data_IF_361481885737
#
_entry.id   IF_361481885737
#
_cell.length_a   1.000
_cell.length_b   1.000
_cell.length_c   1.000
_cell.angle_alpha   90.00
_cell.angle_beta   90.00
_cell.angle_gamma   90.00
#
_symmetry.space_group_name_H-M   'P 1'
#
loop_
_entity.id
_entity.type
_entity.pdbx_description
1 polymer ?
#
# COMPACT_ATOMS: atom_id res chain seq x y z
N UNK A 1 -12.97 24.38 -41.13
CA UNK A 1 -13.75 23.40 -40.32
C UNK A 1 -13.73 22.82 -39.13
N UNK A 2 -13.92 24.21 -37.97
CA UNK A 2 -14.08 23.71 -36.62
C UNK A 2 -14.91 22.41 -36.08
N UNK A 3 -14.28 21.39 -35.65
CA UNK A 3 -15.83 20.73 -34.76
C UNK A 3 -15.34 21.26 -33.59
N UNK A 4 -16.81 21.79 -32.99
CA UNK A 4 -17.16 22.04 -31.45
C UNK A 4 -17.25 20.91 -30.72
N UNK A 5 -16.34 20.45 -29.84
CA UNK A 5 -16.99 19.62 -28.63
C UNK A 5 -18.52 19.86 -28.00
N UNK A 6 -18.95 18.73 -28.07
CA UNK A 6 -20.23 18.48 -27.28
C UNK A 6 -20.71 18.61 -26.20
N UNK A 7 -21.86 19.21 -25.83
CA UNK A 7 -22.45 19.71 -24.60
C UNK A 7 -22.79 18.39 -23.62
N UNK A 8 -21.79 17.47 -23.62
CA UNK A 8 -22.49 16.26 -23.12
C UNK A 8 -21.41 15.93 -21.57
N UNK A 9 -20.36 16.81 -21.33
CA UNK A 9 -19.23 16.74 -20.10
C UNK A 9 -19.94 17.58 -19.20
N UNK A 10 -21.03 18.59 -19.09
CA UNK A 10 -21.62 19.67 -18.15
C UNK A 10 -22.49 19.06 -17.12
N UNK A 11 -22.94 17.74 -17.73
CA UNK A 11 -24.19 17.14 -16.54
C UNK A 11 -23.39 16.09 -15.90
N UNK A 12 -22.43 15.69 -16.59
CA UNK A 12 -21.69 14.66 -15.37
C UNK A 12 -21.24 15.23 -14.22
N UNK A 13 -19.99 16.58 -14.34
CA UNK A 13 -19.90 17.27 -13.48
C UNK A 13 -20.98 18.03 -12.30
N UNK A 14 -22.39 18.37 -13.08
CA UNK A 14 -23.11 19.10 -12.19
C UNK A 14 -23.61 17.51 -10.88
N UNK A 15 -23.80 16.46 -11.63
CA UNK A 15 -24.68 15.05 -10.84
C UNK A 15 -23.63 14.75 -10.11
N UNK A 16 -22.37 14.41 -10.10
CA UNK A 16 -21.34 14.56 -9.17
C UNK A 16 -20.80 15.28 -8.16
N UNK A 17 -21.31 16.61 -8.21
CA UNK A 17 -21.19 17.79 -6.88
C UNK A 17 -22.66 17.26 -6.31
N UNK A 18 -24.32 16.96 -6.85
CA UNK A 18 -25.07 16.64 -6.15
C UNK A 18 -25.02 15.66 -5.26
N UNK A 19 -24.41 14.80 -5.75
CA UNK A 19 -23.77 12.96 -5.01
C UNK A 19 -22.52 13.43 -3.69
N UNK A 20 -21.92 14.63 -4.03
CA UNK A 20 -20.91 15.12 -3.02
C UNK A 20 -22.15 15.84 -1.98
N UNK A 21 -22.81 16.84 -2.04
CA UNK A 21 -24.23 17.02 -1.13
C UNK A 21 -24.79 16.44 -0.58
N UNK A 22 -25.01 15.22 -1.52
CA UNK A 22 -26.24 14.39 -0.50
C UNK A 22 -25.25 13.63 0.21
N UNK A 23 -24.09 13.37 0.42
CA UNK A 23 -23.49 12.44 1.39
C UNK A 23 -23.31 13.33 2.34
N UNK A 24 -22.88 14.87 2.54
CA UNK A 24 -22.55 15.93 3.57
C UNK A 24 -24.41 16.33 4.10
N UNK A 25 -25.27 16.23 3.68
CA UNK A 25 -26.69 16.03 3.99
C UNK A 25 -27.02 15.13 5.04
N UNK A 26 -26.65 14.34 4.92
CA UNK A 26 -27.21 13.02 5.26
C UNK A 26 -26.19 12.91 6.91
N UNK A 27 -25.21 13.83 6.58
CA UNK A 27 -24.12 13.02 7.93
C UNK A 27 -24.84 14.77 8.88
N UNK A 28 -25.55 15.97 7.86
CA UNK A 28 -26.31 17.29 9.27
C UNK A 28 -27.13 16.70 9.98
N UNK A 29 -28.47 15.96 8.82
CA UNK A 29 -29.57 14.99 9.95
C UNK A 29 -29.37 14.37 11.13
N UNK A 30 -27.83 13.78 11.39
CA UNK A 30 -27.77 13.54 12.27
C UNK A 30 -27.40 14.41 13.09
N UNK A 31 -26.95 15.77 13.03
CA UNK A 31 -26.83 16.73 13.87
C UNK A 31 -28.06 17.60 14.29
N UNK A 32 -29.19 16.90 14.95
CA UNK A 32 -29.82 17.77 15.18
C UNK A 32 -29.46 19.97 15.69
N UNK A 33 -29.70 20.77 14.45
CA UNK A 33 -28.89 22.02 15.09
C UNK A 33 -30.53 22.36 13.99
N UNK A 34 -31.17 23.26 15.11
CA UNK A 34 -32.25 23.95 14.49
C UNK A 34 -32.08 25.38 14.42
N UNK A 35 -31.66 25.09 13.30
CA UNK A 35 -31.04 26.83 12.62
C UNK A 35 -31.22 26.73 11.19
N UNK A 36 -31.69 26.25 10.64
CA UNK A 36 -32.18 26.57 9.51
C UNK A 36 -33.46 26.28 8.56
N UNK A 37 -34.47 26.34 9.05
CA UNK A 37 -35.50 26.65 8.48
C UNK A 37 -36.73 27.64 7.97
N UNK A 38 -36.18 28.50 7.05
CA UNK A 38 -37.27 29.30 5.99
C UNK A 38 -36.72 29.13 4.65
N UNK A 39 -38.08 28.98 4.18
CA UNK A 39 -38.33 28.68 2.77
C UNK A 39 -38.10 27.33 1.56
N UNK A 40 -38.70 26.50 2.32
CA UNK A 40 -40.22 26.00 1.19
C UNK A 40 -40.72 24.99 1.59
N UNK A 41 -42.05 25.63 1.22
CA UNK A 41 -43.84 24.92 1.20
C UNK A 41 -43.55 24.17 0.08
N UNK A 42 -44.40 22.62 0.31
CA UNK A 42 -45.44 22.09 -0.41
C UNK A 42 -44.35 21.20 -0.85
N UNK A 43 -44.41 19.69 -0.03
CA UNK A 43 -45.41 18.76 -0.69
C UNK A 43 -45.45 17.86 0.38
N UNK A 44 -47.06 17.39 0.40
CA UNK A 44 -48.27 17.16 1.32
C UNK A 44 -48.08 15.78 1.43
N UNK A 45 -48.11 14.67 2.48
CA UNK A 45 -48.38 13.27 2.99
C UNK A 45 -47.54 11.90 2.48
N UNK A 46 -47.05 11.52 3.38
CA UNK A 46 -47.15 10.38 3.70
C UNK A 46 -46.03 10.25 5.29
N UNK A 47 -47.51 9.78 6.24
CA UNK A 47 -47.18 9.85 7.69
C UNK A 47 -47.12 8.60 7.98
N UNK A 48 -46.54 7.74 9.09
CA UNK A 48 -46.68 6.74 10.27
C UNK A 48 -45.65 5.39 9.37
N UNK A 49 -44.94 4.92 10.69
CA UNK A 49 -44.89 3.90 10.91
C UNK A 49 -43.00 3.38 10.13
N UNK A 50 -41.96 3.74 11.14
CA UNK A 50 -41.91 3.11 12.52
C UNK A 50 -40.37 3.44 13.14
N UNK A 51 -40.65 3.93 14.26
CA UNK A 51 -39.47 4.30 15.00
C UNK A 51 -39.66 3.45 16.33
N UNK A 52 -38.50 2.59 15.90
CA UNK A 52 -37.37 2.14 17.07
C UNK A 52 -36.31 1.35 16.44
N UNK A 53 -35.02 1.69 16.94
CA UNK A 53 -33.85 1.19 16.95
C UNK A 53 -33.12 1.52 15.78
N UNK A 54 -32.21 3.14 15.95
CA UNK A 54 -31.37 3.81 15.71
C UNK A 54 -30.35 3.52 17.27
N UNK A 55 -29.26 2.59 17.02
CA UNK A 55 -28.15 2.76 18.02
C UNK A 55 -27.38 3.53 17.55
N UNK A 56 -27.29 4.40 18.85
CA UNK A 56 -26.27 5.61 18.98
C UNK A 56 -24.56 4.67 18.72
N UNK A 57 -24.23 5.40 17.34
CA UNK A 57 -22.83 5.32 17.32
C UNK A 57 -22.17 6.57 18.15
N UNK A 58 -21.05 5.82 18.90
CA UNK A 58 -20.19 6.76 19.81
C UNK A 58 -19.74 7.89 18.83
N UNK A 59 -19.73 8.82 19.89
CA UNK A 59 -18.47 10.10 18.94
C UNK A 59 -17.32 9.74 18.87
N UNK A 60 -16.82 8.74 19.13
CA UNK A 60 -15.52 8.38 19.00
C UNK A 60 -15.18 7.56 17.75
N UNK A 61 -16.35 6.94 17.22
CA UNK A 61 -16.82 6.56 16.35
C UNK A 61 -17.16 6.90 15.24
N UNK A 62 -17.92 8.61 15.06
CA UNK A 62 -18.01 9.46 14.50
C UNK A 62 -17.02 10.16 13.65
N UNK A 63 -16.04 10.64 14.98
CA UNK A 63 -15.11 11.17 14.67
C UNK A 63 -13.81 10.28 13.72
N UNK A 64 -13.70 9.26 14.12
CA UNK A 64 -13.15 7.95 13.27
C UNK A 64 -13.68 7.51 12.01
N UNK A 65 -14.49 7.82 11.43
CA UNK A 65 -15.43 7.59 10.02
C UNK A 65 -15.26 9.04 9.41
N UNK A 66 -15.15 10.20 10.10
CA UNK A 66 -15.01 11.59 9.32
C UNK A 66 -13.51 12.02 9.66
N UNK A 67 -12.43 11.22 9.50
CA UNK A 67 -11.33 11.16 9.95
C UNK A 67 -10.48 10.04 8.66
N UNK A 68 -11.19 9.31 8.91
CA UNK A 68 -10.90 8.23 7.53
C UNK A 68 -11.68 8.64 6.47
N UNK A 69 -13.00 9.20 6.45
CA UNK A 69 -13.40 9.88 5.11
C UNK A 69 -12.52 11.02 4.62
N UNK A 70 -11.88 11.33 5.31
CA UNK A 70 -11.10 13.06 5.04
C UNK A 70 -9.77 12.03 4.17
N UNK A 71 -9.65 11.11 4.94
CA UNK A 71 -8.25 10.27 4.21
C UNK A 71 -8.89 10.06 2.88
N UNK A 72 -9.94 9.42 2.72
CA UNK A 72 -10.23 8.54 1.45
C UNK A 72 -10.82 9.41 0.30
N UNK A 73 -11.16 10.92 0.98
CA UNK A 73 -11.35 11.68 -0.04
C UNK A 73 -9.76 12.05 -0.65
N UNK A 74 -8.99 12.76 0.07
CA UNK A 74 -7.35 12.44 -0.49
C UNK A 74 -7.27 11.51 -1.37
N UNK A 75 -7.24 10.25 -1.14
CA UNK A 75 -6.50 9.11 -2.27
C UNK A 75 -7.78 9.21 -3.00
N UNK A 76 -9.20 9.63 -3.43
CA UNK A 76 -9.77 9.58 -4.40
C UNK A 76 -9.59 11.02 -5.40
N UNK A 77 -9.78 12.38 -5.16
CA UNK A 77 -9.09 13.08 -5.39
C UNK A 77 -8.06 13.08 -5.88
N UNK A 78 -7.27 12.35 -4.99
CA UNK A 78 -5.63 12.55 -6.13
C UNK A 78 -5.39 11.19 -7.30
N UNK A 79 -6.33 10.41 -7.26
CA UNK A 79 -6.53 9.31 -8.45
C UNK A 79 -7.22 9.83 -9.82
N UNK A 80 -8.26 10.87 -9.67
CA UNK A 80 -9.19 11.87 -10.32
C UNK A 80 -8.13 12.92 -10.91
N UNK A 81 -7.38 13.43 -10.01
CA UNK A 81 -6.36 14.32 -10.26
C UNK A 81 -4.91 13.73 -11.23
N UNK A 82 -4.96 12.35 -11.13
CA UNK A 82 -3.93 11.72 -11.61
C UNK A 82 -4.58 11.55 -13.06
N UNK A 83 -5.82 11.09 -13.15
CA UNK A 83 -6.54 10.52 -14.60
C UNK A 83 -6.74 11.77 -15.39
N UNK A 84 -6.88 13.28 -14.76
CA UNK A 84 -7.20 14.29 -15.48
C UNK A 84 -6.26 15.36 -15.57
N UNK A 85 -4.76 14.83 -14.90
CA UNK A 85 -3.75 15.42 -14.55
C UNK A 85 -2.78 16.18 -16.03
N UNK A 86 -3.36 15.92 -17.22
CA UNK A 86 -2.73 16.61 -18.70
C UNK A 86 -3.78 18.03 -19.03
N UNK A 87 -4.69 17.66 -18.52
CA UNK A 87 -5.75 18.46 -18.96
C UNK A 87 -6.55 18.91 -18.04
N UNK A 88 -6.37 19.38 -16.33
CA UNK A 88 -7.36 20.55 -15.95
C UNK A 88 -6.44 21.38 -15.69
N UNK A 89 -6.59 22.76 -15.63
CA UNK A 89 -5.98 24.20 -15.67
C UNK A 89 -5.63 23.92 -13.68
N UNK A 90 -4.34 24.62 -13.86
CA UNK A 90 -4.11 25.01 -12.03
C UNK A 90 -4.94 25.91 -11.49
N UNK A 91 -5.77 27.07 -12.02
CA UNK A 91 -6.45 27.81 -11.11
C UNK A 91 -8.52 27.24 -11.03
N UNK A 92 -8.62 26.05 -11.55
CA UNK A 92 -9.88 25.00 -11.36
C UNK A 92 -9.34 24.18 -10.08
N UNK A 93 -8.17 23.92 -9.99
CA UNK A 93 -8.19 22.64 -8.95
C UNK A 93 -7.79 23.97 -7.37
N UNK A 94 -7.34 24.96 -7.74
CA UNK A 94 -7.46 26.18 -6.41
C UNK A 94 -8.61 26.67 -6.11
N UNK A 95 -9.42 26.68 -7.35
CA UNK A 95 -11.54 26.87 -7.10
C UNK A 95 -11.46 25.81 -5.96
N UNK A 96 -11.52 24.53 -6.37
CA UNK A 96 -12.55 23.47 -5.96
C UNK A 96 -11.76 23.24 -4.57
N UNK A 97 -10.80 23.57 -4.16
CA UNK A 97 -10.06 23.69 -3.13
C UNK A 97 -10.84 24.40 -2.23
N UNK A 98 -11.53 25.70 -2.26
CA UNK A 98 -11.86 27.01 -1.65
C UNK A 98 -13.58 26.34 -1.48
N UNK A 99 -13.87 25.93 -1.88
CA UNK A 99 -15.85 24.92 -2.01
C UNK A 99 -15.52 24.40 -0.98
N UNK A 100 -14.29 23.64 -0.13
CA UNK A 100 -15.06 22.81 1.14
C UNK A 100 -15.36 23.22 1.95
N UNK A 101 -16.43 23.27 3.11
CA UNK A 101 -16.90 23.62 3.92
C UNK A 101 -16.56 23.49 5.05
N UNK A 102 -15.64 22.20 5.27
CA UNK A 102 -14.96 22.01 6.15
C UNK A 102 -13.31 22.34 6.34
N UNK A 103 -13.15 23.19 7.31
CA UNK A 103 -12.02 24.13 7.14
C UNK A 103 -10.21 22.83 6.91
N UNK A 104 -10.79 21.78 7.95
CA UNK A 104 -9.45 20.96 8.11
C UNK A 104 -9.38 20.16 6.68
N UNK A 105 -10.38 19.94 5.97
CA UNK A 105 -10.22 19.24 4.76
C UNK A 105 -9.68 20.22 3.94
N UNK A 106 -10.53 21.81 3.55
CA UNK A 106 -9.35 22.51 2.88
C UNK A 106 -8.26 22.51 3.15
N UNK A 107 -7.57 22.64 4.14
CA UNK A 107 -6.32 23.08 4.64
C UNK A 107 -5.66 22.03 4.09
N UNK A 108 -6.06 20.53 4.46
CA UNK A 108 -5.51 19.37 4.33
C UNK A 108 -4.80 19.59 2.31
N UNK A 109 -6.03 19.58 1.50
CA UNK A 109 -6.37 19.64 0.43
C UNK A 109 -5.43 20.52 0.10
N UNK A 110 -5.10 21.88 -0.25
CA UNK A 110 -4.42 22.83 -0.34
C UNK A 110 -2.52 22.71 0.34
N UNK A 111 -2.58 21.91 1.29
CA UNK A 111 -2.01 21.45 1.59
C UNK A 111 -0.70 20.21 0.68
N UNK A 112 -1.53 19.32 0.15
CA UNK A 112 -0.94 18.24 -0.77
C UNK A 112 -1.27 19.21 -2.16
N UNK A 113 -2.03 20.03 -2.80
CA UNK A 113 -2.01 20.83 -3.72
C UNK A 113 -0.51 21.70 -4.07
N UNK A 114 -0.66 22.35 -2.76
CA UNK A 114 0.73 23.16 -2.32
C UNK A 114 2.03 22.21 -2.60
N UNK A 115 2.11 20.93 -1.82
CA UNK A 115 3.00 20.09 -1.97
C UNK A 115 2.97 19.72 -3.58
N UNK A 116 2.14 19.00 -4.60
CA UNK A 116 2.39 18.76 -5.73
C UNK A 116 2.87 19.52 -6.93
N UNK A 117 2.33 21.05 -6.34
CA UNK A 117 2.80 22.16 -7.32
C UNK A 117 4.19 22.41 -7.06
N UNK A 118 4.93 22.46 -5.85
CA UNK A 118 6.20 22.48 -5.69
C UNK A 118 6.82 21.60 -6.31
N UNK A 119 6.63 20.16 -6.48
CA UNK A 119 7.30 19.31 -7.20
C UNK A 119 6.88 19.21 -8.40
N UNK A 120 6.59 19.42 -9.09
CA UNK A 120 5.71 19.64 -10.25
C UNK A 120 6.88 20.43 -11.13
N UNK A 121 7.50 21.62 -10.92
CA UNK A 121 8.11 22.97 -11.27
C UNK A 121 9.45 22.02 -11.99
N UNK A 122 10.11 20.80 -11.61
CA UNK A 122 10.96 20.06 -11.96
C UNK A 122 11.00 19.28 -11.91
N UNK A 123 11.53 18.73 -13.22
CA UNK A 123 11.77 17.00 -13.85
C UNK A 123 12.85 16.34 -13.37
N UNK A 124 13.80 16.83 -12.29
CA UNK A 124 14.95 16.10 -11.71
C UNK A 124 14.96 16.97 -10.43
N UNK A 125 15.53 15.98 -9.28
CA UNK A 125 15.65 16.36 -8.16
C UNK A 125 17.25 15.62 -7.58
N UNK A 126 17.92 16.21 -7.06
CA UNK A 126 19.67 15.32 -6.90
C UNK A 126 19.54 15.67 -5.26
N UNK A 127 20.32 14.62 -4.55
CA UNK A 127 20.52 14.90 -3.21
C UNK A 127 21.80 13.92 -3.07
N UNK A 128 22.95 14.74 -2.28
CA UNK A 128 24.04 13.99 -2.31
C UNK A 128 24.58 12.58 -1.83
N UNK A 129 24.99 11.18 -2.09
CA UNK A 129 24.93 10.24 -1.89
C UNK A 129 23.95 9.58 -2.77
N UNK A 130 22.87 10.00 -3.32
CA UNK A 130 21.14 9.21 -3.26
C UNK A 130 21.51 9.44 -4.52
N UNK A 131 22.07 10.55 -5.51
CA UNK A 131 22.16 10.76 -6.88
C UNK A 131 20.97 11.26 -7.25
N UNK A 132 20.25 11.29 -8.50
CA UNK A 132 18.95 12.08 -8.78
C UNK A 132 17.70 11.24 -9.11
N UNK A 133 16.66 11.74 -9.14
CA UNK A 133 15.39 11.31 -8.92
C UNK A 133 14.59 12.18 -10.24
N UNK A 134 14.39 11.68 -11.60
CA UNK A 134 14.02 11.93 -12.91
C UNK A 134 12.85 11.25 -13.08
N UNK A 135 11.58 12.55 -13.41
CA UNK A 135 10.55 11.81 -13.77
C UNK A 135 10.16 11.09 -15.16
N UNK A 136 11.05 11.50 -15.84
CA UNK A 136 10.99 10.23 -17.14
C UNK A 136 11.25 8.85 -17.19
N UNK A 137 11.68 8.35 -15.39
CA UNK A 137 12.00 6.97 -15.98
C UNK A 137 11.17 6.54 -14.94
N UNK A 138 11.47 4.87 -14.78
CA UNK A 138 10.59 4.01 -14.11
C UNK A 138 10.88 4.00 -12.48
N UNK A 139 11.59 5.05 -12.26
CA UNK A 139 12.25 4.80 -11.06
C UNK A 139 12.09 5.84 -10.00
N UNK A 140 10.97 6.65 -10.35
CA UNK A 140 10.39 7.79 -9.41
C UNK A 140 8.41 7.14 -9.98
N UNK A 141 7.70 7.94 -9.12
CA UNK A 141 6.14 8.08 -9.26
C UNK A 141 6.28 9.47 -10.27
N UNK A 142 5.25 9.32 -10.88
CA UNK A 142 4.99 10.20 -12.15
C UNK A 142 4.59 11.24 -11.70
N UNK A 143 3.90 11.43 -10.48
CA UNK A 143 3.13 11.88 -9.78
C UNK A 143 4.18 13.69 -9.17
N UNK A 144 5.26 12.90 -8.67
CA UNK A 144 5.92 13.92 -8.34
C UNK A 144 7.13 13.46 -8.05
N UNK A 145 8.31 14.21 -7.48
CA UNK A 145 9.58 14.25 -6.96
C UNK A 145 9.74 13.76 -5.36
N UNK A 146 10.51 13.36 -5.08
CA UNK A 146 10.31 12.34 -3.25
C UNK A 146 11.21 14.39 -2.71
N UNK A 147 10.61 14.12 -1.27
CA UNK A 147 11.29 14.85 -0.66
C UNK A 147 12.38 14.19 -0.10
N UNK A 148 13.12 15.51 0.86
CA UNK A 148 14.35 15.44 1.13
C UNK A 148 14.90 14.13 2.25
N UNK A 149 15.89 13.32 1.27
CA UNK A 149 16.23 12.43 2.73
C UNK A 149 16.01 12.77 4.55
N UNK A 150 16.93 13.97 4.56
CA UNK A 150 16.24 13.95 5.85
C UNK A 150 15.15 14.76 6.66
N UNK A 151 14.14 15.00 5.37
CA UNK A 151 12.61 15.08 5.77
C UNK A 151 11.85 13.69 6.14
N UNK A 152 12.18 13.00 5.39
CA UNK A 152 11.30 12.02 5.13
C UNK A 152 12.34 10.93 6.61
N UNK A 153 13.36 11.02 6.61
CA UNK A 153 14.27 10.10 7.81
C UNK A 153 14.08 8.83 8.45
N UNK A 154 14.47 8.05 7.23
CA UNK A 154 14.53 7.14 7.26
C UNK A 154 15.39 5.99 7.89
N UNK A 155 15.02 5.21 9.26
CA UNK A 155 15.84 4.35 9.98
C UNK A 155 16.03 3.36 9.55
N UNK A 156 17.02 1.81 9.68
CA UNK A 156 17.69 1.02 9.44
C UNK A 156 17.81 0.64 10.52
N UNK A 157 17.15 -0.57 11.34
CA UNK A 157 16.90 -1.28 12.24
C UNK A 157 17.44 -2.90 11.81
N UNK A 158 18.59 -3.04 12.12
CA UNK A 158 19.46 -4.70 12.30
C UNK A 158 19.04 -5.44 13.08
N UNK A 159 18.27 -6.71 12.70
CA UNK A 159 17.98 -8.02 13.74
C UNK A 159 18.81 -8.87 13.91
N UNK A 160 18.81 -9.22 13.65
CA UNK A 160 19.69 -11.01 14.23
C UNK A 160 19.41 -11.68 15.69
N UNK A 161 19.26 -13.00 15.38
CA UNK A 161 19.68 -14.17 16.76
C UNK A 161 20.39 -13.88 17.51
N UNK A 162 21.51 -12.88 16.56
CA UNK A 162 22.48 -12.22 17.84
C UNK A 162 22.11 -11.01 18.36
N UNK A 163 21.50 -10.30 18.09
CA UNK A 163 20.65 -9.06 18.98
C UNK A 163 19.78 -8.75 18.47
N UNK A 164 18.30 -9.32 19.99
CA UNK A 164 17.07 -9.71 19.75
C UNK A 164 16.82 -8.69 20.54
N UNK A 165 17.31 -8.37 21.52
CA UNK A 165 17.06 -7.21 22.47
C UNK A 165 17.25 -6.00 22.62
N UNK A 166 18.93 -5.80 21.55
CA UNK A 166 19.38 -4.17 21.20
C UNK A 166 19.57 -4.46 19.94
N UNK A 167 18.53 -4.02 18.92
CA UNK A 167 18.93 -3.77 17.26
C UNK A 167 19.91 -2.61 16.90
N UNK A 168 20.64 -2.93 15.80
CA UNK A 168 21.41 -2.12 15.59
C UNK A 168 20.84 -1.23 14.47
N UNK A 169 21.04 0.02 14.92
CA UNK A 169 20.64 1.37 14.03
C UNK A 169 21.44 1.47 12.82
N UNK A 170 21.10 1.14 11.32
CA UNK A 170 22.27 1.53 10.66
C UNK A 170 22.12 2.62 9.97
N UNK A 171 23.19 4.10 9.61
CA UNK A 171 23.40 4.69 8.88
C UNK A 171 23.77 4.41 7.50
N UNK A 172 22.60 4.68 6.16
CA UNK A 172 22.77 3.76 4.99
C UNK A 172 23.97 4.98 4.70
N UNK A 173 24.77 5.92 4.87
CA UNK A 173 25.88 6.66 4.54
C UNK A 173 26.90 6.36 4.69
N UNK A 174 26.87 5.64 6.79
CA UNK A 174 28.14 5.53 6.91
C UNK A 174 28.68 4.20 6.91
N UNK A 175 29.92 3.71 6.56
CA UNK A 175 30.45 1.85 6.30
C UNK A 175 31.13 2.01 7.50
N UNK A 176 31.32 2.87 8.50
CA UNK A 176 32.84 2.83 9.41
C UNK A 176 31.74 2.24 10.40
N UNK A 177 30.46 2.13 10.57
CA UNK A 177 30.04 0.97 11.84
C UNK A 177 29.94 -0.10 11.72
N UNK A 178 29.77 -0.49 10.02
CA UNK A 178 29.54 -2.20 9.42
C UNK A 178 30.92 -2.78 9.93
N UNK A 179 31.82 -2.15 10.37
CA UNK A 179 33.05 -3.37 10.75
C UNK A 179 32.96 -3.97 12.31
N UNK A 180 32.07 -4.33 12.61
CA UNK A 180 31.75 -4.67 14.04
C UNK A 180 29.99 -5.57 13.63
N UNK A 181 29.75 -5.31 12.63
CA UNK A 181 28.35 -6.21 12.37
C UNK A 181 28.71 -8.25 12.24
N UNK A 182 28.95 -8.56 13.73
CA UNK A 182 28.71 -10.05 13.43
C UNK A 182 28.10 -11.37 12.91
N UNK A 183 26.86 -10.60 12.81
CA UNK A 183 25.17 -11.33 11.91
C UNK A 183 25.96 -11.21 10.65
N UNK A 184 26.59 -10.94 9.87
CA UNK A 184 27.05 -10.96 8.19
C UNK A 184 28.68 -12.09 8.34
N UNK A 185 29.11 -12.16 9.42
CA UNK A 185 30.32 -13.67 9.66
C UNK A 185 29.58 -14.90 8.79
N UNK A 186 28.36 -15.04 9.06
CA UNK A 186 28.26 -16.09 7.81
C UNK A 186 27.26 -16.27 6.72
N UNK A 187 26.95 -16.55 5.63
CA UNK A 187 26.12 -16.29 4.27
C UNK A 187 24.43 -16.69 5.24
N UNK A 188 23.78 -15.85 5.18
CA UNK A 188 22.08 -15.64 5.45
C UNK A 188 21.56 -14.52 4.55
N UNK A 189 20.34 -15.41 5.01
CA UNK A 189 18.99 -14.67 3.79
C UNK A 189 19.14 -13.06 4.67
N UNK A 190 18.92 -12.00 4.23
CA UNK A 190 18.66 -10.49 4.50
C UNK A 190 16.99 -10.45 4.36
N UNK A 191 16.67 -10.52 5.17
CA UNK A 191 14.88 -10.12 4.92
C UNK A 191 15.11 -8.56 5.19
N UNK A 192 14.46 -8.00 4.70
CA UNK A 192 14.11 -6.82 4.83
C UNK A 192 12.75 -6.29 4.68
N UNK A 193 11.92 -5.99 6.23
CA UNK A 193 10.72 -5.53 6.10
C UNK A 193 10.51 -3.85 5.93
N UNK A 194 9.28 -3.47 5.26
CA UNK A 194 9.07 -2.17 4.60
C UNK A 194 7.87 -2.09 5.07
N UNK A 195 6.85 -1.14 5.49
CA UNK A 195 6.03 -0.95 6.02
C UNK A 195 5.22 0.00 5.17
N UNK A 196 3.81 0.70 5.59
CA UNK A 196 2.46 1.19 4.44
C UNK A 196 2.60 2.66 5.09
N UNK A 197 1.38 3.37 4.44
CA UNK A 197 1.03 4.31 4.28
C UNK A 197 0.37 4.35 6.03
N UNK A 198 0.96 5.35 6.80
CA UNK A 198 0.49 6.00 8.35
C UNK A 198 1.30 4.86 9.12
N UNK A 199 2.26 4.21 8.60
CA UNK A 199 2.64 2.85 9.69
C UNK A 199 3.54 3.34 10.27
N UNK A 200 4.89 2.66 10.99
CA UNK A 200 6.05 2.70 11.63
C UNK A 200 6.51 1.06 11.49
N UNK A 201 7.95 0.88 12.07
CA UNK A 201 8.69 -0.40 12.64
C UNK A 201 8.05 -1.03 13.63
N UNK A 202 7.12 -0.48 15.05
CA UNK A 202 6.74 -1.20 15.89
C UNK A 202 5.04 -1.32 15.49
N UNK A 203 4.72 -1.61 14.55
CA UNK A 203 3.15 -2.17 13.83
C UNK A 203 3.64 -3.58 14.35
N UNK A 204 1.81 -4.50 14.93
CA UNK A 204 2.00 -5.96 15.23
C UNK A 204 2.91 -6.75 14.35
N UNK A 205 2.62 -6.34 13.34
CA UNK A 205 2.37 -7.51 11.80
C UNK A 205 4.30 -7.36 11.91
N UNK A 206 4.81 -5.93 11.76
CA UNK A 206 6.26 -5.91 11.75
C UNK A 206 6.89 -6.83 12.55
N UNK A 207 6.84 -6.11 13.61
CA UNK A 207 7.45 -6.94 15.06
C UNK A 207 6.91 -8.52 14.79
N UNK A 208 5.64 -8.89 14.62
CA UNK A 208 5.34 -10.61 14.72
C UNK A 208 6.12 -10.84 13.55
N UNK A 209 6.07 -10.28 12.55
CA UNK A 209 7.00 -11.27 11.54
C UNK A 209 8.20 -11.20 11.56
N UNK A 210 9.07 -9.77 12.09
CA UNK A 210 10.52 -9.77 12.58
C UNK A 210 10.51 -11.12 13.61
N UNK A 211 9.99 -11.02 14.66
CA UNK A 211 10.05 -12.31 15.73
C UNK A 211 10.14 -13.79 14.91
N UNK A 212 8.68 -13.66 14.19
CA UNK A 212 8.63 -15.15 13.80
C UNK A 212 9.85 -15.61 12.79
N UNK A 213 10.59 -14.45 11.88
CA UNK A 213 11.78 -15.04 11.02
C UNK A 213 12.47 -15.14 11.68
N UNK A 214 12.67 -14.75 13.18
CA UNK A 214 14.22 -14.83 13.48
C UNK A 214 14.19 -16.14 14.47
N UNK A 215 13.34 -16.87 14.73
CA UNK A 215 12.37 -18.00 15.27
C UNK A 215 12.41 -19.16 14.59
N UNK A 216 12.13 -18.79 13.59
CA UNK A 216 11.91 -20.00 12.13
C UNK A 216 13.22 -19.91 11.28
N UNK A 217 13.72 -18.77 11.49
CA UNK A 217 14.53 -18.99 9.71
C UNK A 217 15.92 -18.38 10.48
N UNK A 218 16.92 -19.40 10.47
CA UNK A 218 18.60 -18.48 10.64
C UNK A 218 18.71 -17.28 9.28
N UNK A 219 18.31 -16.02 9.82
CA UNK A 219 18.52 -15.22 8.48
C UNK A 219 18.86 -13.60 9.22
N UNK A 220 19.10 -12.57 8.80
CA UNK A 220 19.28 -10.98 9.47
C UNK A 220 17.95 -10.66 8.67
N UNK A 221 17.29 -9.33 9.75
CA UNK A 221 16.32 -8.96 9.29
C UNK A 221 16.19 -7.37 9.42
N UNK A 222 16.52 -6.84 8.26
CA UNK A 222 16.13 -5.47 8.27
C UNK A 222 15.04 -4.54 8.38
N UNK A 223 14.59 -3.69 9.44
CA UNK A 223 12.57 -2.94 9.31
C UNK A 223 13.85 -1.52 8.72
N UNK A 224 12.75 -1.19 7.59
CA UNK A 224 12.96 0.10 7.07
C UNK A 224 11.75 1.24 7.85
N UNK A 225 12.33 1.86 8.65
CA UNK A 225 11.03 2.67 9.11
C UNK A 225 11.35 3.96 8.64
N UNK A 226 10.60 4.48 7.79
CA UNK A 226 10.01 5.33 7.12
C UNK A 226 9.06 6.45 7.60
N UNK A 227 8.81 6.40 8.81
CA UNK A 227 7.17 6.63 8.99
C UNK A 227 7.00 8.28 9.08
N UNK A 228 7.95 9.14 8.76
CA UNK A 228 7.75 10.60 8.70
C UNK A 228 7.66 10.87 7.32
N UNK A 229 7.81 10.14 6.51
CA UNK A 229 7.58 10.01 4.78
C UNK A 229 6.48 9.38 4.57
N UNK A 230 5.71 8.57 5.20
CA UNK A 230 4.81 7.83 5.18
C UNK A 230 3.37 8.25 5.97
N UNK A 231 3.51 9.42 6.61
CA UNK A 231 2.63 9.78 7.77
C UNK A 231 1.34 10.40 6.60
N UNK A 232 0.48 10.22 7.69
CA UNK A 232 -0.63 10.70 7.54
C UNK A 232 -1.34 11.98 7.85
N UNK A 233 -1.61 12.57 7.14
CA UNK A 233 -2.90 12.75 6.02
C UNK A 233 -1.81 12.89 4.52
N UNK A 234 -0.65 12.57 4.35
CA UNK A 234 -0.21 12.91 3.26
C UNK A 234 0.22 12.30 2.04
N UNK A 235 -0.54 11.26 1.49
CA UNK A 235 -0.48 10.36 0.53
C UNK A 235 -0.25 10.37 -0.85
N UNK A 236 -0.16 11.45 -1.00
CA UNK A 236 0.46 11.84 -2.36
C UNK A 236 2.33 12.08 -2.50
N UNK A 237 2.64 12.93 -1.17
CA UNK A 237 3.60 12.80 -0.50
C UNK A 237 3.93 11.33 -0.28
N UNK A 238 3.51 10.57 0.17
CA UNK A 238 3.85 8.82 0.86
C UNK A 238 4.47 8.11 -0.27
N UNK A 239 3.32 8.03 -1.68
CA UNK A 239 3.71 7.51 -2.89
C UNK A 239 5.49 8.05 -3.71
N UNK A 240 4.73 9.55 -3.71
CA UNK A 240 6.92 9.78 -4.18
C UNK A 240 7.91 9.33 -3.32
N UNK A 241 7.91 9.55 -1.90
CA UNK A 241 8.35 8.89 -1.14
C UNK A 241 9.02 7.77 -1.65
N UNK A 242 8.11 6.75 -1.82
CA UNK A 242 8.97 5.24 -2.14
C UNK A 242 10.05 5.06 -2.82
N UNK A 243 10.21 6.40 -4.08
CA UNK A 243 11.19 6.27 -4.63
C UNK A 243 12.81 6.35 -3.65
N UNK A 244 12.62 7.48 -2.91
CA UNK A 244 13.84 7.94 -2.11
C UNK A 244 13.92 7.00 -0.96
N UNK A 245 12.55 6.06 -0.18
CA UNK A 245 13.29 5.22 0.99
C UNK A 245 14.38 3.94 -0.24
N UNK A 246 13.65 3.47 -1.32
CA UNK A 246 14.03 2.79 -1.81
C UNK A 246 15.74 2.72 -2.71
N UNK A 247 15.91 4.01 -2.57
CA UNK A 247 17.40 4.60 -3.28
C UNK A 247 18.11 4.44 -2.03
N UNK A 248 17.30 5.25 -0.74
CA UNK A 248 17.98 4.74 0.77
C UNK A 248 18.87 3.18 0.90
N UNK A 249 17.54 2.91 1.24
CA UNK A 249 17.51 1.05 0.98
C UNK A 249 18.92 0.47 0.23
N UNK A 250 18.66 0.90 -0.99
CA UNK A 250 19.97 0.65 -2.59
C UNK A 250 21.33 0.93 -1.88
N UNK A 251 21.53 2.13 -1.80
CA UNK A 251 22.64 2.54 -1.06
C UNK A 251 23.18 1.65 0.14
N UNK A 252 22.22 1.41 1.17
CA UNK A 252 22.58 0.28 2.56
C UNK A 252 22.98 -0.63 2.18
N UNK A 253 22.57 -1.20 1.40
CA UNK A 253 22.74 -2.84 0.81
C UNK A 253 23.77 -2.57 -0.22
N UNK A 254 23.90 -1.85 -0.41
CA UNK A 254 25.23 -2.00 -1.39
C UNK A 254 26.63 -1.80 -0.47
N UNK A 255 26.18 -1.14 0.03
CA UNK A 255 27.41 -0.79 1.80
C UNK A 255 27.81 -2.22 2.07
N UNK A 256 26.74 -2.69 3.06
CA UNK A 256 26.90 -3.76 3.11
C UNK A 256 27.49 -5.16 2.38
N UNK A 257 26.88 -4.93 1.07
CA UNK A 257 27.54 -6.09 0.20
C UNK A 257 28.77 -6.00 -0.31
N UNK A 258 29.18 -4.33 -0.05
CA UNK A 258 30.61 -4.00 -0.27
C UNK A 258 32.09 -4.17 0.94
N UNK A 259 30.98 -4.40 1.99
CA UNK A 259 31.83 -4.89 3.02
C UNK A 259 32.15 -6.27 3.52
N UNK A 260 30.76 -7.21 3.21
CA UNK A 260 30.59 -8.39 3.48
C UNK A 260 30.22 -9.00 2.21
N UNK A 261 31.24 -8.96 0.98
CA UNK A 261 31.29 -9.94 0.07
C UNK A 261 30.68 -10.94 -0.46
N UNK A 262 31.24 -11.89 0.69
CA UNK A 262 30.98 -13.07 0.39
C UNK A 262 30.00 -13.78 0.86
N UNK A 263 29.12 -12.71 2.38
CA UNK A 263 28.00 -13.75 2.55
C UNK A 263 26.60 -12.60 2.22
N UNK A 264 26.69 -11.49 2.11
CA UNK A 264 25.79 -10.41 1.55
C UNK A 264 25.43 -10.68 -0.03
N UNK A 265 24.98 -11.71 -0.45
CA UNK A 265 24.72 -11.79 -2.17
C UNK A 265 23.35 -11.27 -2.15
N UNK A 266 23.55 -10.79 -3.53
CA UNK A 266 21.79 -10.48 -4.18
C UNK A 266 20.69 -11.32 -4.19
N UNK A 267 20.99 -12.56 -4.75
CA UNK A 267 20.16 -13.77 -4.70
C UNK A 267 19.63 -14.19 -3.41
N UNK A 268 20.22 -13.87 -1.94
CA UNK A 268 19.91 -13.57 -0.64
C UNK A 268 19.15 -12.30 0.05
N UNK A 269 19.20 -11.65 -1.04
CA UNK A 269 18.00 -10.24 -0.45
C UNK A 269 16.52 -10.56 -0.44
N UNK A 270 16.03 -10.63 0.29
CA UNK A 270 14.08 -10.88 0.49
C UNK A 270 13.95 -9.62 0.89
N UNK A 271 12.80 -8.68 0.08
CA UNK A 271 12.20 -7.49 0.77
C UNK A 271 10.58 -7.94 0.97
N UNK A 272 10.00 -7.42 1.80
CA UNK A 272 8.92 -7.67 2.38
C UNK A 272 8.08 -6.95 2.59
N UNK A 273 7.50 -5.91 1.25
CA UNK A 273 7.12 -4.83 1.95
C UNK A 273 5.20 -5.33 1.59
N UNK A 274 4.85 -4.18 2.73
CA UNK A 274 3.27 -4.07 2.76
C UNK A 274 2.67 -2.81 2.08
N UNK A 275 1.01 -2.88 1.61
CA UNK A 275 0.78 -1.97 1.08
C UNK A 275 1.79 -0.78 0.29
N UNK A 276 1.88 0.34 0.23
CA UNK A 276 2.35 1.36 0.04
C UNK A 276 4.26 1.08 -0.20
N UNK A 277 5.02 0.11 0.94
CA UNK A 277 5.80 -0.52 1.08
C UNK A 277 6.01 -1.27 -0.16
N UNK A 278 5.02 -2.38 -0.30
CA UNK A 278 5.43 -2.90 -1.99
C UNK A 278 6.08 -2.70 -2.84
N UNK A 279 5.92 -0.83 -3.38
CA UNK A 279 6.47 -0.46 -4.35
C UNK A 279 7.97 0.03 -4.30
N UNK A 280 8.14 0.56 -2.54
CA UNK A 280 9.54 0.96 -2.23
C UNK A 280 10.22 -0.80 -2.56
N UNK A 281 9.98 -1.85 -2.28
CA UNK A 281 10.47 -2.67 -2.68
C UNK A 281 11.08 -2.90 -4.22
N UNK A 282 9.81 -2.76 -4.88
CA UNK A 282 9.69 -3.08 -6.71
C UNK A 282 10.76 -1.88 -6.92
N UNK A 283 10.57 -0.66 -6.82
CA UNK A 283 11.95 0.31 -6.97
C UNK A 283 13.06 0.08 -6.81
N UNK A 284 13.36 -0.34 -5.74
CA UNK A 284 14.62 -0.79 -5.14
C UNK A 284 15.00 -2.10 -6.19
N UNK A 285 14.46 -3.45 -6.22
CA UNK A 285 14.71 -4.16 -7.11
C UNK A 285 14.87 -3.74 -8.45
N UNK A 286 14.26 -2.52 -9.10
CA UNK A 286 14.69 -1.93 -10.12
C UNK A 286 15.65 -1.03 -10.16
N UNK A 287 15.73 -0.37 -9.76
CA UNK A 287 17.16 0.16 -9.23
C UNK A 287 18.58 -0.65 -8.76
N UNK A 288 18.55 -1.11 -8.53
CA UNK A 288 19.18 -2.52 -7.75
C UNK A 288 19.75 -3.05 -9.40
N UNK A 289 18.72 -3.20 -10.15
CA UNK A 289 19.07 -4.13 -11.51
C UNK A 289 19.87 -2.94 -12.58
N UNK A 290 19.01 -1.87 -12.59
CA UNK A 290 19.69 -0.81 -13.33
C UNK A 290 21.32 -0.11 -12.96
N UNK A 291 21.69 -0.29 -12.10
CA UNK A 291 22.94 -0.05 -11.17
C UNK A 291 23.88 -1.35 -11.22
N UNK A 292 23.67 -2.68 -10.92
CA UNK A 292 24.41 -3.21 -10.72
C UNK A 292 24.48 -4.75 -11.71
N UNK A 293 23.24 -4.72 -12.30
CA UNK A 293 23.07 -5.57 -13.75
C UNK A 293 22.31 -7.22 -13.12
N UNK A 294 22.38 -7.04 -11.36
CA UNK A 294 22.02 -8.44 -11.13
C UNK A 294 20.10 -7.96 -10.55
N UNK A 295 19.67 -9.11 -10.64
CA UNK A 295 18.58 -9.11 -9.33
C UNK A 295 18.54 -9.32 -8.11
N UNK A 296 17.69 -9.01 -7.65
CA UNK A 296 17.55 -9.22 -6.39
C UNK A 296 17.16 -10.75 -5.90
N UNK A 297 17.34 -11.73 -4.74
CA UNK A 297 16.51 -12.88 -4.70
C UNK A 297 14.72 -12.56 -4.73
N UNK A 298 14.52 -11.75 -4.37
CA UNK A 298 13.27 -12.07 -4.01
C UNK A 298 12.40 -10.77 -3.33
N UNK A 299 10.87 -10.50 -4.13
CA UNK A 299 10.08 -9.59 -3.46
C UNK A 299 8.89 -10.14 -3.09
N UNK A 300 8.58 -10.23 -1.53
CA UNK A 300 6.85 -10.59 -0.99
C UNK A 300 5.91 -9.52 -0.91
N UNK A 301 4.97 -8.98 -1.98
CA UNK A 301 4.08 -7.81 -1.87
C UNK A 301 3.22 -8.45 -1.19
N UNK A 302 3.38 -7.63 0.03
CA UNK A 302 1.37 -7.43 0.79
C UNK A 302 0.71 -6.53 0.37
N UNK A 303 -0.86 -7.17 -0.54
CA UNK A 303 -1.84 -6.68 -0.63
C UNK A 303 -1.01 -5.48 -1.31
N UNK A 304 -0.14 -4.83 -2.09
CA UNK A 304 0.40 -3.42 -2.68
C UNK A 304 -0.71 -2.90 -3.23
N UNK A 305 -0.67 -1.39 -2.69
CA UNK A 305 -1.60 -0.38 -2.77
C UNK A 305 -1.91 -0.41 -4.15
N UNK A 306 -3.34 -0.32 -4.32
CA UNK A 306 -3.68 -0.30 -6.32
C UNK A 306 -3.60 1.45 -6.45
N UNK A 307 -4.73 2.36 -5.43
CA UNK A 307 -4.81 3.58 -5.67
C UNK A 307 -3.24 4.10 -6.28
N UNK A 308 -3.37 5.40 -7.12
CA UNK A 308 -2.21 5.91 -8.16
C UNK A 308 -0.91 5.08 -8.45
N UNK A 309 -0.99 3.98 -8.02
CA UNK A 309 0.16 2.82 -8.52
C UNK A 309 -0.72 1.84 -9.74
N UNK A 310 -1.06 1.04 -9.49
CA UNK A 310 -2.35 0.30 -10.81
C UNK A 310 -2.75 1.16 -11.83
N UNK A 311 -2.22 0.20 -12.81
CA UNK A 311 -2.31 0.78 -14.38
C UNK A 311 -1.16 1.77 -14.93
N UNK A 312 -0.47 2.30 -13.82
CA UNK A 312 0.99 2.63 -13.78
C UNK A 312 2.18 2.27 -14.24
N UNK A 313 3.03 2.23 -15.23
CA UNK A 313 4.40 1.72 -14.96
C UNK A 313 5.24 1.37 -14.41
N UNK A 314 4.85 2.05 -12.92
CA UNK A 314 6.02 2.21 -11.80
C UNK A 314 5.78 1.19 -10.59
N UNK A 315 4.59 0.39 -10.58
CA UNK A 315 3.86 -0.49 -9.32
C UNK A 315 4.99 -1.36 -9.66
N UNK A 316 5.09 -2.28 -8.66
CA UNK A 316 5.87 -3.46 -8.14
C UNK A 316 5.56 -4.35 -9.36
N UNK A 317 6.83 -5.44 -9.86
CA UNK A 317 6.02 -6.12 -11.24
C UNK A 317 6.90 -7.49 -10.95
N UNK A 318 7.27 -8.56 -11.41
CA UNK A 318 7.90 -9.26 -11.46
C UNK A 318 9.11 -9.07 -11.96
N UNK A 319 9.84 -8.47 -12.58
CA UNK A 319 10.98 -7.78 -13.25
C UNK A 319 11.58 -7.19 -12.52
N UNK A 320 11.34 -7.23 -11.53
CA UNK A 320 11.96 -6.21 -9.73
C UNK A 320 12.84 -7.49 -9.24
N UNK A 321 12.58 -8.45 -9.20
CA UNK A 321 13.70 -9.34 -8.67
C UNK A 321 13.49 -11.19 -9.10
N UNK A 322 14.06 -11.93 -9.15
CA UNK A 322 14.43 -12.98 -9.28
C UNK A 322 13.27 -14.28 -9.82
N UNK A 323 12.48 -13.46 -7.74
CA UNK A 323 11.02 -14.17 -7.56
C UNK A 323 10.16 -12.90 -6.71
N UNK A 324 9.36 -13.03 -7.31
CA UNK A 324 8.00 -11.88 -6.73
C UNK A 324 6.80 -12.86 -6.43
N UNK A 325 6.35 -13.01 -5.31
CA UNK A 325 5.11 -13.55 -4.86
C UNK A 325 4.38 -12.19 -4.08
N UNK A 326 2.93 -12.52 -4.75
CA UNK A 326 1.97 -11.72 -4.04
C UNK A 326 0.80 -11.88 -3.34
N UNK A 327 0.19 -11.30 -2.55
CA UNK A 327 -0.67 -11.44 -1.61
C UNK A 327 -1.94 -10.39 -1.48
N UNK A 328 -3.21 -11.05 -2.36
CA UNK A 328 -3.95 -9.69 -2.41
C UNK A 328 -5.10 -10.51 -1.09
N UNK A 329 -5.50 -9.74 -0.90
CA UNK A 329 -6.47 -9.22 0.17
C UNK A 329 -7.61 -8.28 0.32
N UNK A 330 -7.19 -7.26 -0.20
CA UNK A 330 -8.37 -5.94 -0.92
C UNK A 330 -8.16 -5.87 -2.25
N UNK A 331 -7.71 -6.41 -3.31
CA UNK A 331 -8.07 -6.35 -4.59
C UNK A 331 -9.52 -5.36 -4.96
N UNK A 332 -9.13 -4.36 -5.50
CA UNK A 332 -10.22 -3.53 -6.37
C UNK A 332 -9.80 -1.80 -6.11
N UNK A 333 -11.09 -1.40 -6.78
CA UNK A 333 -10.81 0.35 -6.67
C UNK A 333 -12.00 1.00 -5.73
N UNK A 334 -13.02 0.07 -4.95
CA UNK A 334 -13.89 0.82 -4.15
C UNK A 334 -13.01 1.10 -2.98
N UNK A 335 -12.67 1.78 -2.73
CA UNK A 335 -12.24 2.57 -1.40
C UNK A 335 -13.22 2.14 -0.43
N UNK A 336 -14.55 3.09 -0.61
CA UNK A 336 -15.11 2.64 0.16
C UNK A 336 -16.01 1.02 0.54
N UNK A 337 -15.65 0.34 0.21
CA UNK A 337 -15.49 -1.30 0.56
C UNK A 337 -14.71 -1.56 0.66
N UNK A 338 -13.28 -0.55 1.52
CA UNK A 338 -12.03 -1.52 1.40
C UNK A 338 -10.77 -2.30 0.53
N UNK A 339 -11.41 -2.01 -0.67
CA UNK A 339 -10.37 -2.19 -1.62
C UNK A 339 -9.31 -1.37 -1.82
N UNK A 340 -8.51 -1.44 -1.29
CA UNK A 340 -7.11 -0.69 -1.64
C UNK A 340 -5.65 -1.50 -2.24
N UNK A 341 -5.94 -2.73 -2.19
CA UNK A 341 -5.02 -3.38 -2.80
C UNK A 341 -5.00 -3.37 -4.50
N UNK A 342 -4.41 -3.71 -4.70
CA UNK A 342 -4.03 -3.52 -6.52
C UNK A 342 -4.96 -4.95 -7.21
N UNK A 343 -5.84 -4.85 -7.71
CA UNK A 343 -6.49 -6.52 -8.44
C UNK A 343 -5.84 -6.87 -9.38
N UNK A 344 -4.94 -6.83 -10.09
CA UNK A 344 -4.49 -7.24 -10.92
C UNK A 344 -3.25 -8.33 -10.56
N UNK A 345 -3.13 -9.43 -11.23
CA UNK A 345 -1.58 -10.36 -11.18
C UNK A 345 -0.47 -9.27 -11.91
N UNK A 346 0.60 -8.78 -10.75
CA UNK A 346 1.90 -8.46 -10.97
C UNK A 346 3.41 -9.64 -10.76
N UNK A 347 3.08 -10.56 -9.85
CA UNK A 347 4.00 -11.57 -9.72
C UNK A 347 4.34 -12.34 -10.79
N UNK A 348 5.12 -13.33 -10.14
CA UNK A 348 5.77 -14.75 -10.40
C UNK A 348 4.23 -15.74 -10.05
N UNK A 349 4.20 -15.57 -9.42
CA UNK A 349 2.71 -16.10 -8.60
C UNK A 349 1.68 -14.63 -8.14
N UNK A 350 0.59 -14.58 -7.91
CA UNK A 350 -0.32 -13.99 -7.27
C UNK A 350 -1.01 -14.62 -6.81
N UNK A 351 -1.17 -14.52 -5.41
CA UNK A 351 -2.46 -15.43 -4.60
C UNK A 351 -3.41 -14.51 -3.77
N UNK A 352 -4.76 -14.90 -4.25
CA UNK A 352 -5.94 -14.59 -3.82
C UNK A 352 -6.70 -15.26 -2.91
N UNK A 353 -6.32 -15.60 -2.02
CA UNK A 353 -7.22 -15.78 -0.48
C UNK A 353 -8.86 -15.20 -0.18
N UNK A 354 -9.37 -16.19 -0.87
CA UNK A 354 -11.04 -15.90 -0.57
C UNK A 354 -11.49 -14.73 -1.32
N UNK A 355 -10.79 -15.17 -2.88
CA UNK A 355 -10.80 -14.12 -4.56
C UNK A 355 -9.66 -12.93 -4.48
N UNK A 356 -9.32 -12.56 -3.33
CA UNK A 356 -8.44 -11.41 -2.64
C UNK A 356 -8.99 -10.07 -2.39
N UNK A 357 -10.36 -9.70 -2.62
CA UNK A 357 -10.64 -8.50 -2.38
C UNK A 357 -11.85 -8.51 -0.40
N UNK A 358 -12.66 -9.37 -0.23
CA UNK A 358 -13.02 -9.52 0.79
C UNK A 358 -12.73 -10.91 1.48
N UNK A 359 -11.96 -10.18 3.10
CA UNK A 359 -11.89 -11.35 3.87
C UNK A 359 -12.29 -11.66 4.92
N UNK A 360 -12.66 -13.17 5.20
CA UNK A 360 -13.75 -13.38 6.38
C UNK A 360 -13.21 -12.94 7.65
N UNK A 361 -14.01 -12.59 8.36
CA UNK A 361 -13.85 -11.93 9.78
C UNK A 361 -13.70 -10.33 9.54
N UNK A 362 -13.83 -9.51 8.70
CA UNK A 362 -13.42 -8.12 8.25
C UNK A 362 -14.67 -7.51 7.81
N UNK A 363 -15.39 -6.72 9.17
CA UNK A 363 -16.54 -5.94 9.10
C UNK A 363 -16.92 -4.99 7.98
N UNK A 364 -18.12 -4.77 7.45
CA UNK A 364 -18.29 -4.51 6.25
C UNK A 364 -18.16 -2.62 6.55
N UNK A 365 -18.31 -2.10 7.96
CA UNK A 365 -18.50 -0.77 7.93
C UNK A 365 -17.36 0.00 8.91
N UNK A 366 -16.72 -0.95 9.68
CA UNK A 366 -15.74 -0.54 9.90
C UNK A 366 -14.76 -0.75 9.81
N UNK A 367 -14.45 -1.78 9.01
CA UNK A 367 -13.75 -2.57 8.17
C UNK A 367 -12.63 -2.09 6.74
N UNK A 368 -12.85 -0.67 6.48
CA UNK A 368 -12.03 -1.02 5.31
C UNK A 368 -10.31 -1.05 5.14
N UNK A 369 -9.74 -1.26 5.97
CA UNK A 369 -8.31 -1.32 6.38
C UNK A 369 -7.85 -2.99 6.97
N UNK A 370 -9.31 -3.42 7.29
CA UNK A 370 -9.67 -5.32 7.89
C UNK A 370 -8.98 -6.23 6.60
N UNK A 371 -9.37 -5.67 5.50
CA UNK A 371 -8.98 -6.72 4.22
C UNK A 371 -7.32 -6.47 4.05
N UNK A 372 -6.82 -5.01 3.99
CA UNK A 372 -5.52 -4.54 3.52
C UNK A 372 -4.92 -5.59 4.43
N UNK A 373 -5.19 -5.45 5.78
CA UNK A 373 -3.89 -5.49 6.90
C UNK A 373 -4.45 -7.45 7.10
N UNK A 374 -4.86 -7.37 6.47
CA UNK A 374 -4.82 -9.35 6.40
C UNK A 374 -3.84 -9.82 5.67
N UNK A 375 -3.19 -9.31 4.35
CA UNK A 375 -2.05 -9.80 3.98
C UNK A 375 -0.57 -10.17 5.09
N UNK A 376 -0.57 -9.48 6.08
CA UNK A 376 0.89 -9.80 7.00
C UNK A 376 0.78 -10.46 7.54
N UNK A 377 -0.94 -10.80 7.99
CA UNK A 377 -1.21 -11.91 8.89
C UNK A 377 -0.83 -12.84 8.28
N UNK A 378 -1.55 -13.18 7.31
CA UNK A 378 -1.63 -14.67 6.34
C UNK A 378 -0.17 -14.75 6.23
N UNK A 379 0.71 -13.80 5.55
CA UNK A 379 2.46 -14.27 5.76
C UNK A 379 2.76 -14.42 6.93
N UNK A 380 2.54 -13.99 8.19
CA UNK A 380 3.22 -14.59 9.23
C UNK A 380 2.33 -15.83 9.56
N UNK A 381 1.23 -16.19 9.32
CA UNK A 381 1.00 -17.46 10.14
C UNK A 381 1.69 -18.53 8.75
N UNK A 382 2.10 -18.15 7.63
CA UNK A 382 2.55 -19.21 6.64
C UNK A 382 3.98 -19.05 7.18
N UNK A 383 4.85 -18.58 8.44
CA UNK A 383 5.96 -18.50 8.76
C UNK A 383 5.66 -19.75 9.50
N UNK A 384 4.57 -20.05 10.47
CA UNK A 384 4.90 -21.09 11.85
C UNK A 384 4.79 -22.14 11.24
N UNK A 385 4.93 -23.49 12.22
CA UNK A 385 5.23 -24.48 11.77
C UNK A 385 3.84 -25.19 12.23
N UNK A 386 2.87 -24.64 11.60
CA UNK A 386 1.45 -25.26 12.60
C UNK A 386 1.03 -26.28 11.52
N UNK A 387 1.53 -27.28 10.86
CA UNK A 387 0.87 -28.40 10.26
C UNK A 387 0.38 -27.90 9.00
N UNK A 388 -0.02 -26.44 8.30
CA UNK A 388 -1.29 -26.05 7.80
C UNK A 388 0.40 -25.35 6.80
N UNK A 389 -0.19 -25.33 5.46
CA UNK A 389 0.85 -24.64 4.37
C UNK A 389 -0.11 -23.39 3.41
N UNK A 390 -0.95 -23.26 3.48
CA UNK A 390 -1.64 -22.51 2.79
C UNK A 390 -1.77 -22.64 1.43
N UNK A 391 -1.86 -24.26 1.09
CA UNK A 391 -2.13 -24.78 -0.05
C UNK A 391 -3.17 -24.01 -1.25
N UNK A 392 -3.08 -23.77 -2.40
CA UNK A 392 -3.34 -23.01 -3.10
C UNK A 392 -3.42 -23.57 -4.67
N UNK A 393 -4.61 -23.64 -5.60
CA UNK A 393 -4.36 -24.02 -6.86
C UNK A 393 -4.63 -22.94 -7.76
N UNK A 394 -4.37 -22.93 -9.36
CA UNK A 394 -4.75 -22.36 -10.37
C UNK A 394 -6.07 -22.64 -10.58
N UNK A 395 -7.23 -21.96 -11.04
CA UNK A 395 -8.32 -22.28 -11.14
C UNK A 395 -8.90 -21.44 -12.55
N UNK A 396 -9.42 -23.03 -13.38
CA UNK A 396 -10.13 -22.59 -14.98
C UNK A 396 -10.98 -21.88 -14.36
N UNK A 397 -11.53 -21.03 -15.78
CA UNK A 397 -12.32 -19.72 -14.96
C UNK A 397 -12.11 -19.03 -14.20
N UNK A 398 -11.07 -18.44 -13.49
CA UNK A 398 -10.44 -17.61 -12.49
C UNK A 398 -11.14 -17.54 -11.37
N UNK A 399 -11.09 -16.14 -10.65
CA UNK A 399 -11.85 -15.69 -9.70
C UNK A 399 -13.05 -15.96 -9.28
N UNK A 400 -13.61 -15.56 -10.89
CA UNK A 400 -15.07 -15.75 -10.38
C UNK A 400 -15.84 -16.78 -10.64
N UNK A 401 -15.51 -18.22 -10.84
CA UNK A 401 -15.74 -19.75 -10.72
C UNK A 401 -15.19 -20.09 -9.55
N UNK A 402 -13.63 -19.73 -8.47
CA UNK A 402 -13.65 -19.54 -7.67
C UNK A 402 -14.92 -19.53 -6.76
N UNK A 403 -15.34 -18.39 -6.71
CA UNK A 403 -16.06 -17.29 -5.53
C UNK A 403 -17.56 -18.47 -5.59
N UNK A 404 -17.68 -19.06 -6.95
CA UNK A 404 -18.76 -19.96 -6.67
C UNK A 404 -19.26 -21.82 -6.76
N UNK A 405 -17.90 -21.14 -6.47
CA UNK A 405 -17.19 -23.26 -5.71
C UNK A 405 -17.26 -24.06 -6.78
N UNK A 406 -16.84 -23.39 -8.32
CA UNK A 406 -17.34 -24.30 -9.20
C UNK A 406 -15.70 -24.41 -10.06
N UNK A 407 -14.69 -24.41 -9.01
CA UNK A 407 -13.24 -24.10 -9.09
C UNK A 407 -12.70 -25.55 -10.08
N UNK A 408 -12.40 -25.86 -11.13
CA UNK A 408 -11.41 -27.14 -11.74
C UNK A 408 -10.31 -26.70 -11.44
N UNK A 409 -9.65 -27.33 -10.76
CA UNK A 409 -7.97 -27.59 -11.08
C UNK A 409 -7.61 -27.43 -11.91
N UNK A 410 -6.62 -25.91 -11.81
CA UNK A 410 -5.49 -25.80 -13.62
C UNK A 410 -4.24 -26.96 -13.59
N UNK A 411 -4.67 -28.21 -13.66
CA UNK A 411 -3.07 -28.75 -13.76
C UNK A 411 -2.25 -29.40 -12.18
N UNK A 412 -1.57 -29.53 -11.76
CA UNK A 412 -1.13 -30.45 -10.92
C UNK A 412 0.13 -29.80 -9.69
N UNK A 413 0.37 -28.25 -10.58
CA UNK A 413 1.46 -27.49 -9.87
C UNK A 413 0.32 -26.66 -8.58
N UNK A 414 0.80 -27.21 -7.59
CA UNK A 414 0.34 -26.36 -6.41
C UNK A 414 1.28 -25.25 -5.80
N UNK A 415 0.43 -24.46 -5.30
CA UNK A 415 1.01 -23.57 -4.90
C UNK A 415 1.04 -23.64 -3.40
N UNK A 416 1.99 -22.77 -2.82
CA UNK A 416 2.43 -22.56 -0.99
C UNK A 416 1.87 -21.28 -1.08
N UNK A 417 1.20 -20.69 -0.37
CA UNK A 417 1.02 -19.17 -0.32
C UNK A 417 1.51 -18.71 1.26
N UNK A 418 2.90 -16.87 1.23
CA UNK A 418 3.24 -16.86 1.64
C UNK A 418 4.62 -17.49 2.25
N UNK A 419 5.51 -17.61 3.27
CA UNK A 419 6.71 -17.53 3.08
C UNK A 419 7.35 -18.30 2.57
N UNK A 420 7.26 -19.92 2.07
CA UNK A 420 7.42 -21.14 1.62
C UNK A 420 6.96 -20.78 0.05
N UNK A 421 6.31 -20.17 -0.24
CA UNK A 421 6.38 -20.34 -2.05
C UNK A 421 7.22 -20.05 -3.05
N UNK A 422 8.50 -19.95 -2.65
CA UNK A 422 9.30 -19.85 -3.56
C UNK A 422 9.66 -21.34 -3.77
N UNK A 423 9.79 -22.20 -2.64
CA UNK A 423 10.28 -23.63 -2.85
C UNK A 423 8.69 -24.38 -3.73
N UNK A 424 7.35 -23.78 -3.86
CA UNK A 424 6.38 -24.68 -4.16
C UNK A 424 6.32 -24.42 -6.38
N UNK A 425 5.64 -24.98 -6.19
CA UNK A 425 5.31 -24.79 -8.18
C UNK A 425 4.51 -24.37 -8.36
N UNK A 426 3.36 -24.16 -8.04
CA UNK A 426 2.35 -23.10 -8.12
C UNK A 426 2.94 -21.71 -9.02
N UNK A 427 2.03 -21.01 -10.16
CA UNK A 427 2.77 -20.17 -10.49
C UNK A 427 1.35 -19.00 -11.14
N UNK A 428 1.61 -17.93 -11.41
CA UNK A 428 0.47 -17.25 -12.07
C UNK A 428 -1.09 -16.78 -11.14
N UNK A 429 -1.80 -16.74 -10.96
CA UNK A 429 -3.05 -16.37 -10.25
C UNK A 429 -3.33 -17.80 -9.22
N UNK A 430 -3.51 -18.08 -7.90
CA UNK A 430 -3.11 -19.16 -7.10
C UNK A 430 -4.54 -18.60 -6.55
N UNK A 431 -5.59 -19.38 -6.25
CA UNK A 431 -6.65 -19.11 -5.27
C UNK A 431 -6.49 -20.57 -4.13
N UNK A 432 -7.01 -19.69 -2.99
CA UNK A 432 -7.18 -20.72 -2.12
C UNK A 432 -8.40 -20.22 -1.14
N UNK A 433 -9.28 -20.91 0.15
CA UNK A 433 -9.74 -20.55 1.20
C UNK A 433 -9.07 -20.23 2.45
N UNK A 434 -9.43 -19.18 3.22
CA UNK A 434 -8.89 -19.02 4.61
C UNK A 434 -10.10 -18.86 5.55
N UNK A 435 -10.03 -19.42 6.92
CA UNK A 435 -11.17 -19.38 7.76
C UNK A 435 -11.43 -17.57 8.11
N UNK A 436 -12.18 -17.07 8.71
CA UNK A 436 -11.96 -15.47 9.30
C UNK A 436 -11.45 -15.45 10.89
N UNK A 437 -11.34 -16.73 11.87
CA UNK A 437 -10.22 -16.38 12.66
C UNK A 437 -8.85 -16.88 12.35
N UNK A 438 -7.86 -17.07 13.73
CA UNK A 438 -6.80 -17.67 13.24
C UNK A 438 -7.45 -18.80 14.13
N UNK A 439 -6.60 -20.14 13.83
CA UNK A 439 -5.81 -20.18 12.70
C UNK A 439 -6.40 -19.89 11.19
N UNK A 440 -5.74 -19.55 10.18
CA UNK A 440 -6.72 -18.85 9.02
C UNK A 440 -6.59 -19.99 8.06
N UNK A 441 -5.23 -21.07 8.27
CA UNK A 441 -5.02 -21.76 7.12
C UNK A 441 -6.08 -22.79 7.36
N UNK A 442 -6.53 -23.37 6.37
CA UNK A 442 -7.39 -24.34 6.17
C UNK A 442 -6.53 -25.37 5.54
N UNK A 443 -7.48 -27.13 5.54
CA UNK A 443 -6.62 -27.78 4.17
C UNK A 443 -7.72 -28.97 4.13
#
# INVERSE_FOLDING_TARGET
MKTQPSLVTDTFVCTFLAALVGCLVLSSEAHGDQSLVGAHRNISNTRRMTHRKARRMDLAQSIFLASEAVKFANVHLANEMWENSSRVPLDVLLASGTSFADNNVKTLFLEELNWIMSKRQNDTVCYPGLGCFRRSTRLVHPLGLPDAPEFINTLFWLYSRINLGCPQLLDYRTVSGFRLLKQFAAPKDLVILIHGFGQHSQKPWVTEVKDALLRQVDCNVLVADWRKGARKPHYLAAVANTAMVARQLFVLVRNLKRKFPDTVTPSRVHLVGFSIGAHVAGFFGRYFKKRTGELIGRITALDATGPLFEGTSVHVSRKDAEFVDVIHTSGGSSILEGQLGTDRPFGHVDFYPNGGRRQPGCPLVSGVMCHHKRAPVLFLESLQDTGCRFKSHACIGGREFFLKNQCAPAGRRQGEMGYWSRNSLGRGMQLLWTRATAPYCQQ
#
